data_IF_445912999941
#
_entry.id   IF_445912999941
#
_cell.length_a   1.000
_cell.length_b   1.000
_cell.length_c   1.000
_cell.angle_alpha   90.00
_cell.angle_beta   90.00
_cell.angle_gamma   90.00
#
_symmetry.space_group_name_H-M   'P 1'
#
loop_
_entity.id
_entity.type
_entity.pdbx_description
1 polymer ?
#
# COMPACT_ATOMS: atom_id res chain seq x y z
N UNK A 1 -3.59 -19.23 -17.54
CA UNK A 1 -3.04 -18.06 -16.05
C UNK A 1 -2.95 -16.80 -17.16
N UNK A 2 -4.45 -16.34 -17.36
CA UNK A 2 -4.28 -14.79 -18.53
C UNK A 2 -5.24 -13.90 -17.76
N UNK A 3 -5.88 -13.99 -16.66
CA UNK A 3 -6.80 -13.18 -15.80
C UNK A 3 -5.76 -12.07 -15.17
N UNK A 4 -4.65 -12.40 -15.00
CA UNK A 4 -4.18 -11.30 -13.60
C UNK A 4 -3.35 -9.93 -14.03
N UNK A 5 -3.40 -10.65 -15.65
CA UNK A 5 -2.66 -9.05 -16.19
C UNK A 5 -4.02 -8.26 -16.97
N UNK A 6 -4.77 -9.23 -17.10
CA UNK A 6 -6.16 -8.20 -17.37
C UNK A 6 -6.73 -7.56 -16.56
N UNK A 7 -6.93 -8.10 -15.48
CA UNK A 7 -7.16 -7.48 -14.44
C UNK A 7 -6.11 -6.32 -13.67
N UNK A 8 -4.91 -6.77 -14.06
CA UNK A 8 -4.31 -5.32 -13.73
C UNK A 8 -4.28 -4.50 -14.65
N UNK A 9 -4.75 -4.68 -16.04
CA UNK A 9 -4.67 -3.36 -16.69
C UNK A 9 -5.96 -2.76 -16.71
N UNK A 10 -7.05 -3.94 -16.51
CA UNK A 10 -8.65 -3.16 -15.94
C UNK A 10 -8.06 -2.37 -14.85
N UNK A 11 -7.31 -2.45 -14.21
CA UNK A 11 -7.60 -1.73 -12.62
C UNK A 11 -6.60 -0.72 -12.64
N UNK A 12 -5.68 -0.36 -13.82
CA UNK A 12 -4.85 0.47 -14.20
C UNK A 12 -5.64 1.55 -15.14
N UNK A 13 -6.75 1.26 -15.95
CA UNK A 13 -7.90 1.87 -16.54
C UNK A 13 -8.73 2.82 -15.83
N UNK A 14 -9.36 1.68 -14.43
CA UNK A 14 -9.77 2.27 -13.49
C UNK A 14 -9.85 3.13 -12.92
N UNK A 15 -8.21 3.19 -12.42
CA UNK A 15 -7.16 4.00 -11.35
C UNK A 15 -6.69 5.28 -12.47
N UNK A 16 -7.00 5.08 -13.55
CA UNK A 16 -6.80 6.63 -14.68
C UNK A 16 -8.44 7.27 -14.29
N UNK A 17 -9.46 6.90 -13.72
CA UNK A 17 -10.26 7.59 -13.66
C UNK A 17 -10.72 8.47 -11.98
N UNK A 18 -10.90 9.60 -11.88
CA UNK A 18 -10.68 10.23 -10.56
C UNK A 18 -12.17 9.98 -9.70
N UNK A 19 -12.30 9.01 -8.91
CA UNK A 19 -12.98 8.52 -8.02
C UNK A 19 -13.46 10.07 -7.58
N UNK A 20 -14.73 9.74 -7.15
CA UNK A 20 -15.49 10.76 -6.17
C UNK A 20 -14.58 11.74 -5.05
N UNK A 21 -14.06 10.23 -4.39
CA UNK A 21 -13.52 10.77 -2.84
C UNK A 21 -12.04 11.30 -3.72
N UNK A 22 -11.44 11.27 -4.66
CA UNK A 22 -10.07 11.57 -5.34
C UNK A 22 -10.28 12.89 -6.05
N UNK A 23 -10.86 13.34 -5.77
CA UNK A 23 -11.78 14.78 -6.32
C UNK A 23 -12.22 14.47 -8.13
N UNK A 24 -12.89 13.41 -8.13
CA UNK A 24 -14.04 13.27 -9.24
C UNK A 24 -15.22 14.43 -8.73
N UNK A 25 -15.83 14.74 -10.09
CA UNK A 25 -16.83 14.92 -9.78
C UNK A 25 -18.35 14.55 -9.90
N UNK A 26 -18.12 12.95 -10.33
CA UNK A 26 -19.25 11.93 -10.50
C UNK A 26 -19.00 11.13 -9.44
N UNK A 27 -19.99 10.45 -8.46
CA UNK A 27 -19.82 9.35 -8.04
C UNK A 27 -19.96 8.00 -9.23
N UNK A 28 -18.83 7.18 -9.35
CA UNK A 28 -18.75 6.48 -10.42
C UNK A 28 -19.17 4.72 -9.44
N UNK A 29 -19.87 4.32 -9.67
CA UNK A 29 -20.15 2.60 -9.09
C UNK A 29 -19.03 2.05 -8.98
N UNK A 30 -18.52 1.64 -10.08
CA UNK A 30 -17.64 0.96 -10.52
C UNK A 30 -15.67 1.48 -9.86
N UNK A 31 -15.95 2.42 -9.49
CA UNK A 31 -14.64 2.96 -8.87
C UNK A 31 -14.46 3.40 -7.09
N UNK A 32 -16.25 4.04 -6.79
CA UNK A 32 -16.12 4.42 -5.35
C UNK A 32 -17.50 3.20 -4.72
N UNK A 33 -17.95 2.26 -5.40
CA UNK A 33 -19.01 1.59 -4.50
C UNK A 33 -17.82 0.71 -4.04
N UNK A 34 -18.15 0.10 -2.79
CA UNK A 34 -17.51 -0.87 -1.90
C UNK A 34 -17.92 -2.46 -2.67
N UNK A 35 -16.58 -2.97 -3.09
CA UNK A 35 -17.20 -4.30 -3.56
C UNK A 35 -17.24 -3.80 -4.97
N UNK A 36 -17.16 -2.51 -5.43
CA UNK A 36 -17.42 -2.21 -6.83
C UNK A 36 -15.88 -2.82 -7.55
N UNK A 37 -15.98 -2.75 -9.01
CA UNK A 37 -14.87 -3.43 -9.78
C UNK A 37 -13.39 -2.98 -9.71
N UNK A 38 -13.29 -1.78 -9.15
CA UNK A 38 -11.78 -1.30 -8.77
C UNK A 38 -11.15 -2.24 -7.59
N UNK A 39 -12.64 -2.39 -6.58
CA UNK A 39 -12.24 -2.94 -5.30
C UNK A 39 -12.03 -4.11 -5.14
N UNK A 40 -12.79 -5.13 -6.20
CA UNK A 40 -12.73 -6.38 -6.23
C UNK A 40 -11.04 -6.48 -7.13
N UNK A 41 -11.19 -6.07 -8.06
CA UNK A 41 -10.06 -5.96 -8.91
C UNK A 41 -8.37 -5.52 -8.21
N UNK A 42 -8.44 -5.14 -7.17
CA UNK A 42 -7.50 -4.02 -5.97
C UNK A 42 -7.18 -5.14 -5.80
N UNK A 43 -8.34 -5.85 -4.23
CA UNK A 43 -8.46 -6.98 -3.54
C UNK A 43 -7.71 -8.18 -3.80
N UNK A 44 -7.79 -8.61 -5.19
CA UNK A 44 -7.63 -9.85 -6.18
C UNK A 44 -6.55 -10.01 -6.42
N UNK A 45 -5.66 -9.04 -7.18
CA UNK A 45 -4.48 -8.17 -7.39
C UNK A 45 -3.45 -8.05 -6.30
N UNK A 46 -3.90 -8.02 -5.17
CA UNK A 46 -3.54 -7.87 -3.55
C UNK A 46 -3.05 -9.34 -2.85
N UNK A 47 -3.95 -9.72 -3.40
CA UNK A 47 -4.14 -11.41 -2.73
C UNK A 47 -3.33 -12.07 -3.52
N UNK A 48 -2.98 -11.72 -4.56
CA UNK A 48 -2.37 -12.73 -5.69
C UNK A 48 -0.81 -12.67 -5.36
N UNK A 49 -0.37 -10.82 -5.83
CA UNK A 49 1.14 -10.61 -5.33
C UNK A 49 1.31 -10.00 -4.27
N UNK A 50 0.59 -9.99 -2.81
CA UNK A 50 0.68 -9.96 -1.85
C UNK A 50 1.36 -11.16 -1.22
N UNK A 51 1.43 -12.00 -1.73
CA UNK A 51 2.46 -13.81 -1.02
C UNK A 51 3.94 -13.20 -0.57
N UNK A 52 3.88 -14.26 0.34
CA UNK A 52 5.05 -13.71 0.63
C UNK A 52 6.18 -14.65 -0.32
N UNK A 53 7.56 -13.55 -0.44
CA UNK A 53 8.07 -14.10 -1.94
C UNK A 53 8.43 -13.61 -3.22
N UNK A 54 7.38 -12.77 -3.26
CA UNK A 54 6.59 -11.91 -4.35
C UNK A 54 7.85 -10.53 -4.60
N UNK A 55 8.01 -10.88 -5.96
CA UNK A 55 9.17 -9.82 -6.10
C UNK A 55 8.42 -8.22 -6.54
N UNK A 56 8.77 -7.05 -5.12
CA UNK A 56 8.24 -6.04 -5.47
C UNK A 56 8.11 -5.55 -7.05
N UNK A 57 9.25 -5.71 -7.62
CA UNK A 57 8.94 -5.44 -9.19
C UNK A 57 7.70 -5.94 -9.85
N UNK A 58 7.39 -7.46 -9.68
CA UNK A 58 6.26 -7.41 -9.99
C UNK A 58 5.02 -6.97 -9.51
N UNK A 59 4.75 -6.60 -8.17
CA UNK A 59 3.94 -6.03 -7.98
C UNK A 59 3.45 -4.79 -8.67
N UNK A 60 4.53 -3.64 -8.60
CA UNK A 60 4.75 -2.46 -9.38
C UNK A 60 4.25 -2.04 -11.22
N UNK A 61 4.85 -3.36 -11.51
CA UNK A 61 4.45 -3.98 -13.27
C UNK A 61 3.31 -4.02 -13.13
N UNK A 62 2.52 -4.63 -12.18
CA UNK A 62 1.05 -4.90 -12.09
C UNK A 62 0.10 -4.36 -11.65
N UNK A 63 0.22 -3.94 -10.65
CA UNK A 63 -0.21 -2.31 -10.12
C UNK A 63 -0.18 -1.04 -10.64
N UNK A 64 0.81 -0.59 -10.65
CA UNK A 64 1.42 0.39 -11.31
C UNK A 64 2.33 0.98 -10.09
N UNK A 65 2.68 1.99 -10.24
CA UNK A 65 3.17 2.71 -9.80
C UNK A 65 2.17 3.05 -7.85
N UNK A 66 2.71 2.52 -7.02
CA UNK A 66 2.29 3.16 -5.98
C UNK A 66 2.02 4.47 -5.46
N UNK A 67 0.73 5.20 -4.80
CA UNK A 67 0.39 6.40 -4.38
C UNK A 67 1.70 6.86 -3.57
N UNK A 68 1.68 6.05 -2.28
CA UNK A 68 3.05 6.52 -1.47
C UNK A 68 3.83 5.23 -1.18
N UNK A 69 4.80 5.85 -1.03
CA UNK A 69 6.09 4.94 -0.63
C UNK A 69 6.66 5.64 1.15
N UNK A 70 6.47 4.83 2.05
CA UNK A 70 6.41 4.89 3.21
C UNK A 70 7.62 4.10 4.13
N UNK A 71 8.42 4.22 4.77
CA UNK A 71 9.17 3.14 5.40
C UNK A 71 7.88 2.70 6.78
N UNK A 72 6.92 3.17 7.21
CA UNK A 72 5.97 3.01 8.70
C UNK A 72 4.35 3.04 8.03
N UNK A 73 3.91 2.17 8.23
CA UNK A 73 2.26 2.01 7.27
C UNK A 73 1.43 3.59 8.57
N UNK A 74 1.96 4.10 9.38
CA UNK A 74 1.77 5.05 10.13
C UNK A 74 2.57 6.39 9.38
N UNK A 75 1.93 7.46 9.01
CA UNK A 75 2.36 8.76 8.47
C UNK A 75 2.34 9.57 9.72
N UNK A 76 1.92 8.96 11.00
CA UNK A 76 1.90 9.81 12.02
C UNK A 76 3.07 9.45 13.07
N UNK A 77 3.87 8.44 12.98
CA UNK A 77 5.24 7.92 13.62
C UNK A 77 6.39 8.43 12.95
N UNK A 78 6.69 9.19 11.90
CA UNK A 78 7.42 9.81 11.46
C UNK A 78 7.74 11.45 12.07
N UNK A 79 7.39 11.51 13.48
CA UNK A 79 7.91 12.23 14.45
C UNK A 79 8.55 11.87 15.32
N UNK A 80 9.57 10.72 15.60
CA UNK A 80 10.65 10.60 16.67
C UNK A 80 11.19 11.88 16.28
N UNK A 81 11.03 12.94 17.27
CA UNK A 81 12.32 13.73 17.27
C UNK A 81 13.61 13.28 17.98
N UNK A 82 14.18 12.49 17.10
CA UNK A 82 16.13 12.35 17.45
C UNK A 82 16.41 13.37 17.64
N UNK A 83 16.19 14.54 18.29
CA UNK A 83 16.84 15.40 18.99
C UNK A 83 18.19 15.03 19.99
N UNK A 84 19.24 14.62 19.71
CA UNK A 84 20.84 14.48 20.11
C UNK A 84 21.05 14.73 21.01
N UNK A 85 22.32 14.17 21.64
CA UNK A 85 22.45 13.51 22.66
C UNK A 85 22.90 13.99 23.56
N UNK A 86 22.09 12.77 24.84
CA UNK A 86 22.61 13.48 25.89
C UNK A 86 22.68 11.94 27.04
N UNK A 87 23.86 11.80 27.61
CA UNK A 87 23.70 10.65 28.53
C UNK A 87 22.72 10.54 29.41
N UNK A 88 21.68 9.66 29.01
CA UNK A 88 20.40 9.01 29.89
C UNK A 88 20.52 8.02 30.07
N UNK A 89 21.20 7.22 31.16
CA UNK A 89 21.03 6.02 31.46
C UNK A 89 19.49 5.72 31.50
N UNK A 90 18.84 4.89 30.40
CA UNK A 90 17.45 4.19 30.78
C UNK A 90 17.36 3.13 30.04
N UNK A 91 17.75 2.15 30.37
CA UNK A 91 17.55 0.25 30.15
C UNK A 91 16.05 -0.18 29.17
N UNK A 92 16.00 0.00 28.03
CA UNK A 92 14.99 -0.13 27.31
C UNK A 92 15.36 -0.01 25.66
N UNK A 93 16.60 -0.27 25.61
CA UNK A 93 16.28 -0.20 24.00
C UNK A 93 15.77 -1.56 23.52
N UNK A 94 14.26 -0.99 23.06
CA UNK A 94 13.61 -1.72 22.17
C UNK A 94 14.07 -1.29 20.54
N UNK A 95 15.43 -1.89 20.15
CA UNK A 95 16.12 -1.88 18.94
C UNK A 95 14.47 -1.92 18.22
N UNK A 96 14.08 -1.08 17.33
CA UNK A 96 13.34 -1.55 15.80
C UNK A 96 14.63 -2.25 15.25
N UNK A 97 13.99 -3.25 14.60
CA UNK A 97 14.94 -4.52 14.21
C UNK A 97 15.26 -3.63 12.93
N UNK A 98 16.95 -3.51 12.55
CA UNK A 98 17.10 -3.07 11.07
C UNK A 98 16.89 -3.15 10.04
N UNK A 99 14.99 -4.35 10.11
CA UNK A 99 15.03 -4.81 8.68
C UNK A 99 14.72 -3.65 7.79
N UNK A 100 15.34 -3.27 7.13
CA UNK A 100 14.95 -1.67 5.91
C UNK A 100 14.22 -2.41 5.29
N UNK A 101 13.08 -2.62 5.82
CA UNK A 101 11.30 -3.16 5.16
C UNK A 101 10.75 -1.58 4.64
N UNK A 102 9.67 -1.14 3.41
CA UNK A 102 9.52 -0.34 2.86
C UNK A 102 7.78 -0.81 2.71
N UNK A 103 7.20 -0.31 2.68
CA UNK A 103 5.32 -0.01 2.63
C UNK A 103 4.80 0.67 1.09
N UNK A 104 4.49 0.11 -0.06
CA UNK A 104 3.82 0.52 -1.34
C UNK A 104 2.25 0.89 -0.74
N UNK A 105 2.32 1.82 -1.06
CA UNK A 105 0.61 2.21 -0.68
C UNK A 105 -0.10 2.77 -1.60
N UNK A 106 -1.50 2.01 -1.74
CA UNK A 106 -2.11 1.71 -3.36
C UNK A 106 -3.34 2.48 -2.69
N UNK A 107 -4.10 4.12 -2.89
CA UNK A 107 -4.97 4.29 -2.42
C UNK A 107 -6.55 3.89 -3.13
N UNK A 108 -7.37 3.40 -2.51
CA UNK A 108 -8.92 3.02 -3.26
C UNK A 108 -9.69 4.19 -3.80
N UNK A 109 -9.65 5.14 -2.84
CA UNK A 109 -11.28 6.25 -2.68
C UNK A 109 -10.60 7.23 -1.58
N UNK A 110 -9.18 8.06 -1.97
CA UNK A 110 -8.27 8.63 -1.26
C UNK A 110 -7.70 8.14 -0.02
N UNK A 111 -7.24 8.37 1.05
CA UNK A 111 -6.43 8.48 1.67
C UNK A 111 -6.81 7.64 3.07
N UNK A 112 -8.50 7.24 3.00
CA UNK A 112 -8.71 6.45 3.60
C UNK A 112 -8.92 5.30 3.90
N UNK A 113 -9.36 4.78 2.82
CA UNK A 113 -9.05 3.32 2.35
C UNK A 113 -8.23 2.82 1.55
N UNK A 114 -6.69 2.14 1.69
CA UNK A 114 -6.01 1.85 0.73
C UNK A 114 -5.39 0.45 1.04
N UNK A 115 -4.41 -0.03 -0.10
CA UNK A 115 -3.92 -1.26 0.20
C UNK A 115 -2.37 -1.13 0.13
N UNK A 116 -1.83 -1.73 1.11
CA UNK A 116 -0.34 -1.41 1.57
C UNK A 116 -0.08 -3.23 1.03
N UNK A 117 1.34 -3.11 0.76
CA UNK A 117 2.60 -4.41 0.10
C UNK A 117 3.60 -3.66 0.97
N UNK A 118 3.86 -4.92 2.43
CA UNK A 118 5.50 -4.61 3.01
C UNK A 118 6.47 -5.34 2.12
N UNK A 119 7.36 -4.69 1.50
CA UNK A 119 8.46 -4.96 1.18
C UNK A 119 9.83 -5.32 1.90
N UNK A 120 10.59 -6.24 1.28
CA UNK A 120 12.01 -6.15 2.23
C UNK A 120 12.83 -5.32 1.53
N UNK A 121 13.33 -4.51 1.80
CA UNK A 121 14.75 -3.42 1.16
C UNK A 121 15.91 -4.23 0.32
N UNK A 122 15.78 -5.31 1.38
CA UNK A 122 17.30 -6.15 0.69
C UNK A 122 16.82 -7.14 -0.05
N UNK A 123 16.11 -7.64 0.37
CA UNK A 123 15.75 -8.81 -0.53
C UNK A 123 14.29 -8.49 -1.72
N UNK A 124 13.96 -7.30 -1.84
CA UNK A 124 13.40 -6.72 -2.78
C UNK A 124 11.68 -7.34 -2.88
N UNK A 125 11.73 -8.14 -1.86
CA UNK A 125 10.55 -9.22 -2.18
C UNK A 125 9.21 -8.56 -1.05
N UNK A 126 8.06 -8.94 -1.65
CA UNK A 126 6.93 -8.58 -0.39
C UNK A 126 6.90 -9.81 0.73
N UNK A 127 7.08 -9.06 2.16
CA UNK A 127 6.89 -9.92 3.06
C UNK A 127 5.60 -10.26 3.45
N UNK A 128 4.64 -9.16 3.27
CA UNK A 128 3.65 -8.86 3.48
C UNK A 128 2.43 -8.48 2.99
N UNK A 129 1.26 -8.52 2.62
CA UNK A 129 -0.14 -7.11 2.35
C UNK A 129 -1.05 -7.51 3.01
N UNK A 130 -1.75 -5.93 2.86
CA UNK A 130 -2.98 -6.02 3.91
C UNK A 130 -3.85 -4.77 3.17
N UNK A 131 -5.13 -4.54 3.78
CA UNK A 131 -5.72 -3.64 4.03
C UNK A 131 -5.75 -2.88 5.13
N UNK A 132 -5.82 -1.11 4.67
CA UNK A 132 -6.44 -0.30 6.00
C UNK A 132 -7.28 -0.11 5.70
N UNK A 133 -8.75 0.54 6.14
CA UNK A 133 -9.73 0.71 6.12
C UNK A 133 -10.06 1.98 7.80
N UNK A 134 -9.87 2.74 7.16
CA UNK A 134 -10.47 4.02 8.20
C UNK A 134 -11.97 3.04 8.62
N UNK A 135 -12.08 2.70 9.50
CA UNK A 135 -13.36 2.25 10.43
C UNK A 135 -14.63 3.94 10.93
N UNK A 136 -14.88 4.18 9.89
CA UNK A 136 -16.26 5.60 9.89
C UNK A 136 -16.89 5.12 11.66
#
# INVERSE_FOLDING_TARGET
MSDIKQMAEEFQALRAIPSHFSGGEEWIPEVDSHNGKKHELMKSLQTTFGQAGTPASEVILHLGKPDELSPTLNPQEGISPLTMPGPALSDGVTSAPSNSSYYLIYHWRGRHDYAYFKVDAEAEKVLESGWYNALE
#
